data_IF_033814646136
#
_entry.id   IF_033814646136
#
_cell.length_a   1.000
_cell.length_b   1.000
_cell.length_c   1.000
_cell.angle_alpha   90.00
_cell.angle_beta   90.00
_cell.angle_gamma   90.00
#
_symmetry.space_group_name_H-M   'P 1'
#
loop_
_entity.id
_entity.type
_entity.pdbx_description
1 polymer ?
#
# COMPACT_ATOMS: atom_id res chain seq x y z
N UNK A 1 -12.30 1.18 4.63
CA UNK A 1 -12.81 1.64 3.22
C UNK A 1 -13.05 -0.08 2.98
N UNK A 2 -13.92 -0.17 2.18
CA UNK A 2 -14.45 -0.90 1.50
C UNK A 2 -14.45 -0.66 -0.11
N UNK A 3 -15.28 -1.80 -0.29
CA UNK A 3 -15.60 -2.09 -2.12
C UNK A 3 -16.40 -1.67 -3.09
N UNK A 4 -16.95 -0.19 -2.42
CA UNK A 4 -17.56 0.64 -2.76
C UNK A 4 -17.10 2.20 -2.88
N UNK A 5 -15.62 2.31 -2.15
CA UNK A 5 -15.37 3.22 -2.37
C UNK A 5 -14.42 3.72 -3.28
N UNK A 6 -14.53 4.72 -4.31
CA UNK A 6 -13.41 4.81 -5.36
C UNK A 6 -12.34 4.72 -5.11
N UNK A 7 -11.66 4.85 -3.82
CA UNK A 7 -9.78 5.19 -3.65
C UNK A 7 -9.69 3.74 -2.99
N UNK A 8 -10.93 2.27 -2.74
CA UNK A 8 -10.40 1.08 -2.27
C UNK A 8 -9.72 0.45 -3.13
N UNK A 9 -9.46 0.81 -4.28
CA UNK A 9 -8.72 0.19 -5.79
C UNK A 9 -7.02 0.53 -5.15
N UNK A 10 -6.92 1.90 -5.18
CA UNK A 10 -5.70 2.69 -5.07
C UNK A 10 -4.93 2.09 -3.88
N UNK A 11 -6.17 2.15 -2.59
CA UNK A 11 -5.09 1.71 -1.13
C UNK A 11 -5.03 0.06 -1.33
N UNK A 12 -5.78 -1.06 -1.99
CA UNK A 12 -5.43 -2.04 -2.36
C UNK A 12 -4.12 -2.38 -2.90
N UNK A 13 -4.09 -1.37 -4.22
CA UNK A 13 -2.91 -1.57 -4.93
C UNK A 13 -1.47 -1.04 -3.84
N UNK A 14 -1.29 -0.15 -3.16
CA UNK A 14 -0.57 0.79 -2.06
C UNK A 14 0.57 -0.24 -1.07
N UNK A 15 -0.79 -1.41 -0.89
CA UNK A 15 -0.51 -2.56 0.29
C UNK A 15 -0.03 -3.51 -0.76
N UNK A 16 -0.41 -4.01 -1.84
CA UNK A 16 0.33 -4.80 -2.25
C UNK A 16 1.40 -4.88 -3.00
N UNK A 17 2.40 -3.58 -3.34
CA UNK A 17 3.58 -2.59 -3.73
C UNK A 17 4.11 -2.68 -2.47
N UNK A 18 3.91 -2.68 -1.57
CA UNK A 18 4.12 -2.01 -0.30
C UNK A 18 5.35 -4.00 0.10
N UNK A 19 3.61 -4.82 0.20
CA UNK A 19 4.02 -6.06 0.67
C UNK A 19 5.06 -6.59 -0.48
N UNK A 20 5.11 -6.99 -1.43
CA UNK A 20 5.35 -7.39 -2.97
C UNK A 20 7.20 -7.20 -2.64
N UNK A 21 7.22 -5.56 -2.67
CA UNK A 21 8.44 -4.71 -3.17
C UNK A 21 9.32 -5.13 -2.42
N UNK A 22 10.54 -5.63 -1.98
CA UNK A 22 11.60 -6.04 -1.06
C UNK A 22 12.36 -4.05 -0.82
N UNK A 23 13.04 -4.07 0.75
CA UNK A 23 13.86 -3.08 0.49
C UNK A 23 13.75 -1.89 1.05
N UNK A 24 12.09 -1.59 0.62
CA UNK A 24 11.43 -0.63 0.48
C UNK A 24 11.84 0.20 1.77
N UNK A 25 11.93 1.69 1.70
CA UNK A 25 11.80 2.55 3.08
C UNK A 25 10.56 3.13 2.77
N UNK A 26 9.92 3.08 3.72
CA UNK A 26 7.94 3.66 4.74
C UNK A 26 8.50 4.53 5.49
N UNK A 27 7.91 5.76 4.73
CA UNK A 27 7.85 7.07 5.71
C UNK A 27 6.64 7.22 6.55
N UNK A 28 6.53 7.15 7.54
CA UNK A 28 5.53 7.43 8.60
C UNK A 28 5.96 8.90 9.37
N UNK A 29 4.39 9.74 9.97
CA UNK A 29 4.97 10.88 11.16
C UNK A 29 5.24 10.20 11.89
N UNK A 30 5.81 10.76 12.93
CA UNK A 30 6.90 10.12 14.30
C UNK A 30 5.20 9.45 15.19
N UNK A 31 4.36 10.01 14.78
CA UNK A 31 3.13 9.04 15.93
C UNK A 31 2.49 8.23 15.38
N UNK A 32 2.76 7.46 13.79
CA UNK A 32 2.55 5.89 13.55
C UNK A 32 3.62 5.08 13.34
N UNK A 33 4.90 5.45 13.70
CA UNK A 33 5.96 4.45 14.07
C UNK A 33 6.21 3.12 14.66
N UNK A 34 5.12 3.27 16.00
CA UNK A 34 4.89 2.01 16.48
C UNK A 34 4.12 1.27 15.88
N UNK A 35 2.85 1.77 15.13
CA UNK A 35 1.90 1.01 14.30
C UNK A 35 3.07 0.66 12.79
N UNK A 36 3.47 1.28 12.45
CA UNK A 36 4.56 0.74 11.06
C UNK A 36 5.48 -0.41 11.81
N UNK A 37 6.23 -0.21 13.09
CA UNK A 37 7.19 -1.37 13.20
C UNK A 37 6.33 -2.42 13.36
N UNK A 38 5.28 -2.59 14.00
CA UNK A 38 4.16 -3.65 14.32
C UNK A 38 3.72 -4.16 12.93
N UNK A 39 3.99 -3.69 11.53
CA UNK A 39 3.68 -3.94 10.40
C UNK A 39 4.98 -4.69 9.71
N UNK A 40 5.70 -4.25 10.19
CA UNK A 40 7.18 -4.99 9.58
C UNK A 40 7.09 -6.33 10.01
N UNK A 41 6.96 -6.29 11.62
CA UNK A 41 7.12 -7.13 12.04
C UNK A 41 6.13 -8.27 11.60
N UNK A 42 5.12 -8.36 11.84
CA UNK A 42 3.69 -9.09 10.67
C UNK A 42 4.26 -9.48 9.44
N UNK A 43 5.24 -8.64 8.92
CA UNK A 43 5.63 -8.82 7.31
C UNK A 43 7.03 -10.11 7.58
N UNK A 44 7.41 -9.80 8.39
CA UNK A 44 8.69 -10.64 8.59
C UNK A 44 7.81 -12.22 9.75
N UNK A 45 6.63 -12.11 10.41
CA UNK A 45 6.19 -13.23 10.73
C UNK A 45 5.78 -14.14 9.45
N UNK A 46 5.43 -13.33 8.20
CA UNK A 46 4.39 -13.82 7.12
C UNK A 46 5.03 -14.27 5.99
N UNK A 47 6.09 -13.60 6.28
CA UNK A 47 6.68 -13.87 4.37
C UNK A 47 8.31 -14.22 4.73
N UNK A 48 8.05 -15.40 5.41
CA UNK A 48 9.62 -15.80 6.09
C UNK A 48 10.95 -15.74 4.94
N UNK A 49 10.40 -16.03 3.89
CA UNK A 49 11.79 -16.22 2.37
C UNK A 49 11.94 -14.18 2.28
N UNK A 50 11.77 -13.52 2.51
CA UNK A 50 11.69 -12.16 2.57
C UNK A 50 13.00 -11.34 3.37
N UNK A 51 14.20 -11.38 2.67
CA UNK A 51 15.92 -11.00 3.30
C UNK A 51 15.74 -9.77 3.23
N UNK A 52 15.22 -8.74 2.42
CA UNK A 52 15.37 -7.63 2.66
C UNK A 52 13.55 -6.88 3.19
N UNK A 53 13.56 -6.34 4.98
CA UNK A 53 12.41 -5.86 5.27
C UNK A 53 12.38 -4.48 5.54
N UNK A 54 11.23 -3.49 5.06
CA UNK A 54 11.49 -2.47 5.01
C UNK A 54 11.89 -1.66 5.88
N UNK A 55 12.63 -0.46 5.99
CA UNK A 55 13.19 0.86 6.86
C UNK A 55 11.64 1.83 7.17
N UNK A 56 11.98 1.99 8.19
CA UNK A 56 10.82 2.99 8.56
C UNK A 56 12.19 4.23 8.89
N UNK A 57 11.19 4.96 8.01
CA UNK A 57 11.67 6.71 8.29
C UNK A 57 10.53 7.79 8.33
N UNK A 58 11.00 8.60 9.56
CA UNK A 58 10.15 10.20 9.33
C UNK A 58 9.73 10.72 7.95
N UNK A 59 8.84 10.65 7.99
CA UNK A 59 7.88 11.79 7.11
C UNK A 59 6.60 11.35 7.04
N UNK A 60 5.96 11.55 5.49
CA UNK A 60 4.48 11.11 5.09
C UNK A 60 4.33 9.98 4.89
N UNK A 61 2.92 10.07 5.25
CA UNK A 61 2.48 8.29 4.65
C UNK A 61 3.08 7.58 3.17
N UNK A 62 4.24 7.15 2.86
CA UNK A 62 4.56 7.12 1.62
C UNK A 62 5.35 5.92 1.74
N UNK A 63 5.53 5.12 0.33
CA UNK A 63 6.88 4.39 0.51
C UNK A 63 7.63 4.85 -0.92
N UNK A 64 9.14 4.78 -1.00
CA UNK A 64 9.47 5.26 -1.58
C UNK A 64 9.71 4.89 -3.19
N UNK A 65 9.14 5.42 -4.18
CA UNK A 65 9.27 4.79 -5.19
C UNK A 65 7.62 3.68 -5.89
N UNK A 66 6.90 3.64 -4.60
CA UNK A 66 5.45 2.58 -4.97
C UNK A 66 4.15 3.49 -4.62
N UNK A 67 4.30 4.46 -3.41
CA UNK A 67 2.94 5.00 -3.30
C UNK A 67 2.87 5.85 -2.19
N UNK A 68 1.64 6.83 -2.41
CA UNK A 68 2.10 7.86 -1.62
C UNK A 68 0.34 8.04 -0.76
N UNK A 69 0.25 7.97 0.27
CA UNK A 69 -1.30 8.14 0.73
C UNK A 69 -1.53 9.49 1.01
N UNK A 70 -2.47 10.08 0.56
CA UNK A 70 -2.93 11.69 0.65
C UNK A 70 -2.01 12.60 0.73
N UNK A 71 -2.23 14.09 0.80
CA UNK A 71 -1.69 15.20 -0.16
C UNK A 71 -1.44 15.42 -1.41
N UNK A 72 -0.68 16.12 -2.41
CA UNK A 72 -1.08 16.16 -3.60
C UNK A 72 -0.37 15.10 -4.31
N UNK A 73 -1.07 15.17 -5.44
CA UNK A 73 -0.97 14.09 -6.33
C UNK A 73 0.84 13.96 -7.01
N UNK A 74 0.96 13.04 -6.44
CA UNK A 74 2.33 12.75 -6.97
C UNK A 74 2.75 12.05 -8.53
N UNK A 75 3.93 12.02 -9.38
CA UNK A 75 4.10 11.52 -10.57
C UNK A 75 3.08 10.26 -10.56
N UNK A 76 2.94 9.98 -12.05
CA UNK A 76 2.12 8.99 -12.20
C UNK A 76 2.33 7.39 -12.25
N UNK A 77 3.35 7.57 -11.83
CA UNK A 77 4.47 5.70 -11.78
C UNK A 77 4.21 5.43 -10.33
N UNK A 78 3.45 6.14 -9.59
CA UNK A 78 3.47 6.38 -7.75
C UNK A 78 2.26 5.80 -7.38
N UNK A 79 1.54 4.94 -7.28
CA UNK A 79 0.05 4.70 -6.66
C UNK A 79 -0.09 5.86 -5.79
N UNK A 80 -1.33 6.85 -5.86
CA UNK A 80 -1.68 7.69 -4.96
C UNK A 80 -3.09 7.22 -4.55
N UNK A 81 -3.20 7.43 -3.37
CA UNK A 81 -4.50 7.44 -2.56
C UNK A 81 -4.78 9.17 -1.96
N UNK A 82 -5.55 9.25 -2.48
CA UNK A 82 -6.04 10.87 -2.04
C UNK A 82 -6.92 10.91 -0.55
N UNK A 83 -6.95 12.19 -0.10
CA UNK A 83 -8.26 11.74 1.40
C UNK A 83 -6.90 11.90 2.36
N UNK A 84 -7.39 12.17 3.76
CA UNK A 84 -6.95 12.32 4.76
C UNK A 84 -7.30 11.09 6.10
N UNK A 85 -6.85 10.81 6.83
CA UNK A 85 -6.61 9.92 8.26
C UNK A 85 -6.27 8.21 6.94
N UNK A 86 -5.82 8.18 5.86
CA UNK A 86 -5.65 6.46 5.33
C UNK A 86 -5.07 5.71 6.13
N UNK A 87 -4.19 6.01 7.50
CA UNK A 87 -3.13 5.08 7.45
C UNK A 87 -3.33 4.12 8.07
N UNK A 88 -4.51 4.39 8.59
CA UNK A 88 -5.38 2.90 9.70
C UNK A 88 -5.69 2.28 8.20
N UNK A 89 -6.40 2.42 7.61
CA UNK A 89 -7.12 1.58 6.54
C UNK A 89 -5.94 1.11 5.64
N UNK A 90 -4.91 1.47 5.26
CA UNK A 90 -3.50 0.95 4.52
C UNK A 90 -3.08 -0.58 5.73
N UNK A 91 -2.65 -0.05 6.88
CA UNK A 91 -2.43 -1.04 7.81
C UNK A 91 -2.95 -2.08 8.09
N UNK A 92 -4.32 -1.92 8.19
CA UNK A 92 -5.67 -3.02 7.93
C UNK A 92 -5.60 -3.89 6.75
N UNK A 93 -5.29 -3.03 5.19
CA UNK A 93 -5.25 -3.66 4.24
C UNK A 93 -4.07 -4.66 4.25
N UNK A 94 -3.18 -3.99 4.69
CA UNK A 94 -1.67 -5.07 4.69
C UNK A 94 -2.23 -6.02 5.54
N UNK A 95 -2.89 -6.15 6.67
CA UNK A 95 -2.90 -7.24 7.58
C UNK A 95 -3.74 -8.51 6.93
N UNK A 96 -4.83 -7.81 6.61
CA UNK A 96 -5.71 -8.81 5.66
C UNK A 96 -5.05 -9.54 4.25
N UNK A 97 -4.43 -8.58 3.13
CA UNK A 97 -3.45 -9.31 2.71
C UNK A 97 -2.60 -10.42 2.92
N UNK A 98 -1.65 -9.76 4.15
CA UNK A 98 -0.95 -11.32 4.78
C UNK A 98 -1.57 -11.81 5.36
N UNK A 99 -3.09 -12.38 6.04
CA UNK A 99 -3.53 -13.33 6.51
C UNK A 99 -4.00 -13.85 5.10
N UNK A 100 -4.21 -13.98 4.09
CA UNK A 100 -4.61 -14.08 2.86
C UNK A 100 -3.66 -14.59 2.71
N UNK A 101 -2.24 -14.60 2.75
CA UNK A 101 -1.26 -15.26 2.30
C UNK A 101 -0.16 -14.14 1.36
N UNK A 102 -0.67 -13.17 1.12
CA UNK A 102 -0.32 -12.15 -0.42
C UNK A 102 1.19 -11.90 0.31
N UNK A 103 2.27 -12.00 -0.79
CA UNK A 103 2.21 -12.10 -1.85
C UNK A 103 2.44 -13.42 -2.09
N UNK A 104 2.26 -14.49 -1.63
CA UNK A 104 2.01 -16.12 -1.77
C UNK A 104 2.69 -16.78 -2.74
N UNK A 105 2.50 -17.97 -3.25
CA UNK A 105 2.84 -18.63 -4.20
C UNK A 105 2.35 -17.78 -5.92
N UNK A 106 3.44 -17.95 -6.67
CA UNK A 106 3.40 -17.37 -8.55
C UNK A 106 1.80 -18.16 -9.03
N UNK A 107 1.18 -17.43 -8.75
CA UNK A 107 -0.19 -18.23 -9.39
C UNK A 107 -1.46 -18.14 -8.65
N UNK A 108 -0.75 -17.57 -7.38
CA UNK A 108 -2.47 -17.48 -6.35
C UNK A 108 -3.39 -16.08 -6.58
N UNK A 109 -2.65 -15.00 -6.71
CA UNK A 109 -3.22 -14.10 -6.61
C UNK A 109 -4.31 -13.33 -7.81
N UNK A 110 -4.62 -14.27 -8.40
CA UNK A 110 -5.89 -14.02 -9.26
C UNK A 110 -5.58 -13.45 -10.12
N UNK A 111 -6.54 -12.66 -11.98
CA UNK A 111 -5.83 -12.28 -12.94
C UNK A 111 -5.70 -10.68 -12.55
N UNK A 112 -6.17 -10.21 -11.75
CA UNK A 112 -5.52 -9.03 -11.13
C UNK A 112 -3.86 -8.62 -10.69
N UNK A 113 -3.66 -9.96 -10.18
CA UNK A 113 -1.66 -10.09 -10.32
C UNK A 113 -0.89 -9.81 -10.79
N UNK A 114 -1.65 -10.15 -12.73
CA UNK A 114 -1.16 -10.07 -14.04
C UNK A 114 -1.56 -8.80 -14.46
N UNK A 115 -2.29 -8.23 -14.39
CA UNK A 115 -2.36 -7.12 -14.82
C UNK A 115 -1.75 -5.67 -14.69
N UNK A 116 -0.72 -4.93 -15.31
CA UNK A 116 -0.42 -3.57 -14.78
C UNK A 116 -1.39 -2.42 -14.31
N UNK A 117 -0.83 -1.71 -13.09
CA UNK A 117 -1.84 -0.80 -12.76
C UNK A 117 -1.92 0.34 -13.18
N UNK A 118 -3.19 0.66 -13.73
CA UNK A 118 -3.45 2.14 -14.75
C UNK A 118 -3.75 3.24 -13.54
N UNK A 119 -2.55 3.81 -13.13
CA UNK A 119 -2.86 4.74 -12.58
C UNK A 119 -3.15 5.71 -12.77
N UNK A 120 -3.29 5.98 -14.10
CA UNK A 120 -4.10 7.74 -15.06
C UNK A 120 -5.67 7.16 -14.66
N UNK A 121 -6.00 6.30 -15.27
CA UNK A 121 -7.22 5.81 -15.26
C UNK A 121 -7.76 5.90 -14.02
N UNK A 122 -7.23 5.17 -12.87
CA UNK A 122 -7.59 5.36 -11.53
C UNK A 122 -8.02 7.08 -10.94
N UNK A 123 -6.59 7.94 -10.96
CA UNK A 123 -7.15 9.07 -10.67
C UNK A 123 -8.36 9.74 -10.93
N UNK A 124 -8.68 9.62 -12.35
CA UNK A 124 -9.73 10.01 -13.22
C UNK A 124 -11.19 9.86 -12.92
N UNK A 125 -10.80 8.34 -12.04
CA UNK A 125 -12.43 8.10 -11.55
C UNK A 125 -12.46 8.21 -10.48
N UNK A 126 -11.42 8.32 -9.75
CA UNK A 126 -11.45 8.77 -8.13
C UNK A 126 -11.97 10.60 -8.10
N UNK A 127 -11.29 11.46 -9.07
CA UNK A 127 -11.58 12.81 -8.84
C UNK A 127 -13.23 12.75 -9.52
N UNK A 128 -13.64 12.08 -10.46
CA UNK A 128 -15.03 12.06 -11.16
C UNK A 128 -15.96 11.82 -10.02
N UNK A 129 -15.81 10.83 -8.63
CA UNK A 129 -16.19 10.66 -7.40
C UNK A 129 -16.30 12.06 -6.47
N UNK A 130 -15.47 12.89 -6.74
CA UNK A 130 -15.31 14.15 -6.24
C UNK A 130 -14.43 13.83 -4.64
N UNK A 131 -13.15 13.39 -5.03
CA UNK A 131 -12.09 13.33 -4.16
C UNK A 131 -10.95 14.45 -4.45
#
# INVERSE_FOLDING_TARGET
MDQSDARWGSLREAARRFLRTEGVRLGVPVHDRFSALKLVERIAEKIPERHQLPQIGDGFHNAEGLFQLGGEAPPEDICWVPGTHLWNEFVSTCNELLDAGYPGCQGCGGTAALQSWDEVGKRKMILEKGW
#
